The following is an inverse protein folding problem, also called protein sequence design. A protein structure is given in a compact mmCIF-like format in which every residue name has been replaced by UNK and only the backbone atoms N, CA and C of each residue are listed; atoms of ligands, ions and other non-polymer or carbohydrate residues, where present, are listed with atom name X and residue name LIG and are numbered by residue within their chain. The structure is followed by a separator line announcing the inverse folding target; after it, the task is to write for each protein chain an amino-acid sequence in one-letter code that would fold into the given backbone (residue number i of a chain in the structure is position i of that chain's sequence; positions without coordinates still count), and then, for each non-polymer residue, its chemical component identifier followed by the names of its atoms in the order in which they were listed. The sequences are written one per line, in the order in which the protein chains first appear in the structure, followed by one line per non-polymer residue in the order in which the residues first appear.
data_IF_152728628513
#
_entry.id   IF_152728628513
#
_cell.length_a   1.000
_cell.length_b   1.000
_cell.length_c   1.000
_cell.angle_alpha   90.00
_cell.angle_beta   90.00
_cell.angle_gamma   90.00
#
_symmetry.space_group_name_H-M   'P 1'
#
loop_
_entity.id
_entity.type
_entity.pdbx_description
1 polymer ?
#
# COMPACT_ATOMS: atom_id res chain seq x y z
N UNK A 1 -27.47 40.66 -9.40
CA UNK A 1 -27.76 39.66 -8.87
C UNK A 1 -26.26 38.82 -8.74
N UNK A 2 -25.80 38.83 -9.55
CA UNK A 2 -24.28 37.99 -9.82
C UNK A 2 -23.44 39.00 -8.94
N UNK A 3 -23.60 40.32 -8.09
CA UNK A 3 -22.62 40.47 -7.59
C UNK A 3 -22.57 40.31 -6.47
N UNK A 4 -24.02 39.69 -5.46
CA UNK A 4 -24.01 39.26 -4.29
C UNK A 4 -24.01 37.64 -4.10
N UNK A 5 -23.90 37.10 -5.11
CA UNK A 5 -23.11 35.49 -5.19
C UNK A 5 -21.62 35.35 -5.09
N UNK A 6 -20.87 36.79 -5.88
CA UNK A 6 -19.50 36.84 -5.54
C UNK A 6 -19.24 36.75 -4.13
N UNK A 7 -20.08 37.57 -3.85
CA UNK A 7 -19.59 38.30 -2.38
C UNK A 7 -19.97 37.31 -1.15
N UNK A 8 -20.92 36.41 -1.37
CA UNK A 8 -21.17 35.03 -1.01
C UNK A 8 -20.29 33.85 -0.61
N UNK A 9 -19.48 33.56 -1.85
CA UNK A 9 -18.58 32.96 -2.36
C UNK A 9 -17.50 33.40 -1.51
N UNK A 10 -16.92 34.84 -1.53
CA UNK A 10 -15.73 35.59 -1.56
C UNK A 10 -15.72 34.52 0.67
N UNK A 11 -16.69 35.59 1.25
CA UNK A 11 -16.86 35.62 2.63
C UNK A 11 -17.45 33.65 3.12
N UNK A 12 -17.81 33.00 2.25
CA UNK A 12 -17.57 31.69 2.55
C UNK A 12 -16.29 30.80 2.75
N UNK A 13 -15.16 31.46 1.54
CA UNK A 13 -14.17 30.98 1.15
C UNK A 13 -12.93 31.44 2.24
N UNK A 14 -12.97 32.81 2.94
CA UNK A 14 -12.29 33.21 3.83
C UNK A 14 -11.87 32.78 4.79
N UNK A 15 -13.15 31.40 5.77
CA UNK A 15 -12.51 30.99 6.87
C UNK A 15 -11.50 29.89 6.45
N UNK A 16 -11.70 28.76 5.14
CA UNK A 16 -10.56 27.72 4.58
C UNK A 16 -9.18 28.48 4.65
N UNK A 17 -9.47 29.78 3.88
CA UNK A 17 -8.25 30.47 3.30
C UNK A 17 -7.12 31.24 4.82
N UNK A 18 -8.02 31.48 5.58
CA UNK A 18 -7.52 31.71 7.30
C UNK A 18 -7.13 30.37 7.49
N UNK A 19 -7.45 29.00 7.45
CA UNK A 19 -7.76 28.23 8.48
C UNK A 19 -5.81 27.63 7.50
N UNK A 20 -5.92 27.57 6.47
CA UNK A 20 -4.92 27.55 5.44
C UNK A 20 -3.28 27.95 5.62
N UNK A 21 -3.60 29.44 5.86
CA UNK A 21 -2.76 30.57 6.01
C UNK A 21 -2.22 30.01 7.70
N UNK A 22 -3.17 29.74 8.39
CA UNK A 22 -2.35 29.61 9.77
C UNK A 22 -1.76 27.86 9.92
N UNK A 23 -2.64 27.26 9.15
CA UNK A 23 -1.82 25.82 9.35
C UNK A 23 -0.39 25.79 8.49
N UNK A 24 -0.14 26.48 7.09
CA UNK A 24 1.10 26.94 6.91
C UNK A 24 2.04 27.59 7.65
N UNK A 25 1.44 28.62 9.03
CA UNK A 25 2.81 29.68 9.46
C UNK A 25 2.91 27.85 10.12
N UNK A 26 2.09 27.15 11.10
CA UNK A 26 2.14 26.26 12.07
C UNK A 26 3.15 24.78 11.52
N UNK A 27 3.12 24.56 10.28
CA UNK A 27 4.18 24.10 9.95
C UNK A 27 5.46 24.23 9.63
N UNK A 28 5.66 25.40 8.86
CA UNK A 28 6.68 26.34 8.65
C UNK A 28 7.83 26.77 10.29
N UNK A 29 6.91 26.72 11.23
CA UNK A 29 7.45 27.14 12.21
C UNK A 29 7.96 26.05 13.51
N UNK A 30 6.79 24.96 13.58
CA UNK A 30 7.12 23.25 13.74
C UNK A 30 8.44 22.41 13.22
N UNK A 31 8.89 22.85 11.84
CA UNK A 31 9.88 22.32 11.15
C UNK A 31 11.41 23.28 11.40
N UNK A 32 11.03 24.63 11.21
CA UNK A 32 12.35 25.43 12.03
C UNK A 32 12.68 25.28 13.36
N UNK A 33 11.73 25.09 14.07
CA UNK A 33 12.11 24.91 15.74
C UNK A 33 12.05 23.03 16.09
N UNK A 34 11.72 22.17 15.37
CA UNK A 34 12.08 21.25 15.60
C UNK A 34 13.87 20.71 16.09
N UNK A 35 14.00 20.28 17.08
CA UNK A 35 15.41 20.43 18.16
C UNK A 35 15.49 18.65 17.67
N UNK A 36 16.40 17.96 17.30
CA UNK A 36 16.47 16.28 17.04
C UNK A 36 16.30 15.55 18.50
N UNK A 37 16.57 16.43 19.18
CA UNK A 37 15.97 15.97 20.52
C UNK A 37 15.07 16.16 21.48
N UNK A 38 14.22 16.99 20.95
CA UNK A 38 12.55 17.02 21.33
C UNK A 38 11.82 15.81 20.54
N UNK A 39 10.99 14.93 21.38
CA UNK A 39 9.60 14.20 21.41
C UNK A 39 8.67 14.88 20.86
N UNK A 40 8.51 15.31 19.36
CA UNK A 40 7.65 15.89 19.03
C UNK A 40 6.56 15.01 18.15
N UNK A 41 5.52 15.41 17.79
CA UNK A 41 5.03 14.74 16.52
C UNK A 41 5.07 15.59 15.13
N UNK A 42 5.81 14.80 14.17
CA UNK A 42 5.57 15.52 12.95
C UNK A 42 5.33 16.63 12.74
N UNK A 43 5.08 17.71 12.14
CA UNK A 43 4.52 18.64 11.74
C UNK A 43 3.20 18.20 10.68
N UNK A 44 1.68 18.92 10.68
CA UNK A 44 0.91 18.49 9.92
C UNK A 44 1.04 19.09 8.65
N UNK A 45 0.91 18.68 7.65
CA UNK A 45 0.97 19.44 6.07
C UNK A 45 -0.45 19.81 5.96
N UNK A 46 -0.28 21.47 5.69
CA UNK A 46 -1.35 22.34 5.48
C UNK A 46 -2.61 21.86 4.09
N UNK A 47 -3.54 21.45 4.75
CA UNK A 47 -4.80 20.90 3.26
C UNK A 47 -5.30 21.96 3.10
N UNK A 48 -5.54 21.65 1.29
CA UNK A 48 -6.15 22.88 0.69
C UNK A 48 -7.75 22.68 1.19
N UNK A 49 -8.04 21.10 1.12
CA UNK A 49 -9.44 20.96 1.18
C UNK A 49 -9.40 20.20 2.61
N UNK A 50 -10.35 20.81 3.39
CA UNK A 50 -10.55 19.89 4.81
C UNK A 50 -11.04 18.29 4.52
N UNK A 51 -12.27 18.60 3.83
CA UNK A 51 -12.41 16.99 4.24
C UNK A 51 -12.02 16.19 3.37
N UNK A 52 -10.53 16.41 2.37
CA UNK A 52 -10.57 15.50 1.36
C UNK A 52 -9.28 15.35 1.70
N UNK A 53 -8.70 16.16 2.43
CA UNK A 53 -7.37 16.27 3.06
C UNK A 53 -6.24 16.31 1.60
N UNK A 54 -5.16 15.25 1.49
CA UNK A 54 -4.62 14.78 0.36
C UNK A 54 -4.34 14.06 -0.12
N UNK A 55 -5.92 13.27 -0.21
CA UNK A 55 -6.52 12.18 -1.20
C UNK A 55 -6.24 11.87 -2.24
N UNK A 56 -6.05 13.60 -3.09
CA UNK A 56 -6.36 13.51 -4.52
C UNK A 56 -4.63 13.46 -4.47
N UNK A 57 -3.56 14.22 -4.73
CA UNK A 57 -2.58 13.86 -4.88
C UNK A 57 -1.74 12.73 -4.48
N UNK A 58 -2.11 12.37 -3.11
CA UNK A 58 -2.06 10.74 -2.85
C UNK A 58 -2.42 10.02 -3.76
N UNK A 59 -3.56 9.73 -4.15
CA UNK A 59 -4.36 8.72 -4.75
C UNK A 59 -3.70 8.80 -6.35
N UNK A 60 -3.56 9.68 -7.15
CA UNK A 60 -3.22 9.74 -8.39
C UNK A 60 -1.57 10.10 -8.70
N UNK A 61 -0.64 11.09 -7.97
CA UNK A 61 0.56 10.87 -8.15
C UNK A 61 1.32 10.99 -6.50
N UNK A 62 0.65 9.67 -6.36
CA UNK A 62 1.52 9.32 -4.77
C UNK A 62 3.32 8.80 -4.88
N UNK A 63 4.03 9.01 -5.68
CA UNK A 63 5.31 9.08 -5.78
C UNK A 63 5.69 10.09 -6.05
N UNK A 64 5.65 11.17 -6.39
CA UNK A 64 5.99 12.62 -6.78
C UNK A 64 5.17 13.22 -5.67
N UNK A 65 4.27 13.33 -5.32
CA UNK A 65 3.79 13.56 -3.30
C UNK A 65 4.57 13.56 -2.38
N UNK A 66 4.60 12.10 -2.01
CA UNK A 66 5.43 11.59 -0.83
C UNK A 66 6.75 12.05 -1.10
N UNK A 67 7.74 12.13 -2.08
CA UNK A 67 8.68 12.41 -2.19
C UNK A 67 8.99 14.21 -2.02
N UNK A 68 8.22 14.82 -2.32
CA UNK A 68 8.32 16.14 -2.32
C UNK A 68 7.47 16.62 -0.71
N UNK A 69 6.83 15.70 -0.31
CA UNK A 69 6.17 16.67 1.02
C UNK A 69 6.78 15.79 2.23
N UNK A 70 8.26 14.96 2.13
CA UNK A 70 8.67 14.08 3.44
C UNK A 70 10.20 14.97 3.14
N UNK A 71 10.23 16.06 2.50
CA UNK A 71 11.37 16.99 2.14
C UNK A 71 11.42 18.24 2.84
N UNK A 72 12.17 18.76 3.13
CA UNK A 72 11.89 19.66 3.93
C UNK A 72 13.22 20.87 3.95
N UNK A 73 13.60 21.99 3.65
CA UNK A 73 15.02 22.68 3.26
C UNK A 73 15.74 21.87 2.83
N UNK A 74 15.55 20.73 2.19
CA UNK A 74 16.87 19.95 1.45
C UNK A 74 17.38 18.81 2.15
N UNK A 75 16.08 18.56 3.38
CA UNK A 75 16.60 17.05 4.42
C UNK A 75 14.80 16.25 4.12
N UNK A 76 15.20 15.29 4.19
CA UNK A 76 14.24 14.40 4.87
C UNK A 76 13.82 14.67 5.98
N UNK A 77 12.29 14.96 6.20
CA UNK A 77 11.51 15.14 7.27
C UNK A 77 10.50 13.55 7.22
N UNK A 78 9.92 13.73 8.59
CA UNK A 78 8.52 12.59 8.94
C UNK A 78 7.45 13.77 8.87
N UNK A 79 6.50 13.71 8.05
CA UNK A 79 5.11 14.87 8.34
C UNK A 79 4.01 13.77 8.37
N UNK A 80 2.42 14.47 8.82
CA UNK A 80 1.70 13.95 8.96
C UNK A 80 0.86 14.55 7.57
N UNK A 81 0.05 13.56 7.06
CA UNK A 81 -0.86 14.07 5.88
C UNK A 81 -2.41 13.50 6.67
N UNK A 82 -3.17 14.27 5.91
CA UNK A 82 -4.95 13.37 6.35
C UNK A 82 -5.37 13.09 5.05
N UNK A 83 -5.51 11.51 4.68
CA UNK A 83 -6.32 11.20 3.55
C UNK A 83 -8.03 11.10 4.09
N UNK A 84 -8.47 12.49 3.36
CA UNK A 84 -9.87 12.52 3.92
C UNK A 84 -9.96 12.57 5.60
N UNK A 85 -11.05 11.61 6.36
CA UNK A 85 -10.79 12.17 8.01
C UNK A 85 -9.40 11.25 8.32
N UNK A 86 -8.78 10.14 7.69
CA UNK A 86 -7.79 9.42 8.71
C UNK A 86 -6.10 10.14 8.86
N UNK A 87 -6.08 10.25 9.56
CA UNK A 87 -4.27 11.03 9.84
C UNK A 87 -3.34 9.89 9.16
N UNK A 88 -2.21 10.17 8.44
CA UNK A 88 -0.96 9.06 8.40
C UNK A 88 0.07 9.93 8.15
N UNK A 89 1.10 9.24 8.73
CA UNK A 89 2.52 9.44 8.61
C UNK A 89 3.36 9.17 7.47
N UNK A 90 4.20 9.99 6.63
CA UNK A 90 4.73 9.59 6.21
C UNK A 90 6.41 10.21 6.14
N UNK A 91 7.27 9.01 6.05
CA UNK A 91 8.93 9.90 6.07
C UNK A 91 9.63 8.68 4.93
N UNK A 92 10.69 9.21 4.64
CA UNK A 92 11.53 8.52 3.91
C UNK A 92 13.14 7.73 4.52
N UNK A 93 13.31 8.65 5.86
CA UNK A 93 14.32 8.14 6.52
C UNK A 93 14.69 6.60 6.28
N UNK A 94 16.01 6.18 5.94
CA UNK A 94 16.45 4.61 6.67
C UNK A 94 16.35 4.04 7.96
N UNK A 95 16.51 5.19 8.66
CA UNK A 95 16.94 4.63 10.07
C UNK A 95 15.91 4.50 10.79
N UNK A 96 14.92 5.56 10.37
CA UNK A 96 13.27 5.15 10.85
C UNK A 96 12.33 4.17 9.58
N UNK A 97 12.91 3.89 9.13
CA UNK A 97 11.59 2.92 8.29
C UNK A 97 12.34 1.38 9.35
N UNK A 98 13.78 1.19 9.42
CA UNK A 98 14.47 0.47 9.95
C UNK A 98 14.17 0.12 11.17
N UNK A 99 13.78 1.08 11.97
CA UNK A 99 13.55 1.06 13.24
C UNK A 99 11.49 0.68 13.49
N UNK A 100 11.18 1.43 12.75
CA UNK A 100 9.36 0.78 12.31
C UNK A 100 9.22 -0.72 11.96
N UNK A 101 9.84 -1.11 11.16
CA UNK A 101 10.12 -2.39 10.87
C UNK A 101 10.59 -3.29 11.72
N UNK A 102 11.20 -3.23 12.64
CA UNK A 102 12.00 -4.09 13.61
C UNK A 102 10.85 -3.83 15.19
N UNK A 103 9.79 -2.92 15.31
CA UNK A 103 8.69 -2.50 16.06
C UNK A 103 7.76 -3.84 16.11
N UNK A 104 7.49 -4.55 17.29
CA UNK A 104 6.57 -5.71 17.00
C UNK A 104 5.05 -4.84 16.56
N UNK A 105 4.54 -4.18 17.34
CA UNK A 105 3.42 -3.67 17.66
C UNK A 105 3.05 -2.46 15.97
N UNK A 106 3.90 -1.65 15.68
CA UNK A 106 4.06 -0.89 14.26
C UNK A 106 3.76 -1.81 12.81
N UNK A 107 5.40 -3.22 12.89
CA UNK A 107 5.33 -3.85 11.61
C UNK A 107 4.26 -4.73 11.48
N UNK A 108 2.84 -4.82 11.86
CA UNK A 108 1.99 -5.74 11.55
C UNK A 108 1.35 -4.75 9.93
N UNK A 109 1.52 -5.46 9.03
CA UNK A 109 0.60 -5.37 7.44
C UNK A 109 -0.82 -5.75 7.57
N UNK A 110 -1.23 -6.44 8.88
CA UNK A 110 -3.12 -6.80 8.38
C UNK A 110 -4.01 -6.29 8.30
N UNK A 111 -3.86 -5.17 8.51
CA UNK A 111 -4.76 -3.79 8.50
C UNK A 111 -4.74 -3.61 6.76
N UNK A 112 -3.79 -3.22 6.22
CA UNK A 112 -3.79 -3.28 4.97
C UNK A 112 -4.06 -4.46 4.32
N UNK A 113 -3.73 -5.89 4.51
CA UNK A 113 -4.23 -7.08 3.84
C UNK A 113 -5.44 -7.27 4.02
N UNK A 114 -6.02 -6.89 5.06
CA UNK A 114 -7.73 -7.40 5.36
C UNK A 114 -8.55 -6.32 4.34
N UNK A 115 -7.89 -4.91 3.97
CA UNK A 115 -8.81 -3.63 3.30
C UNK A 115 -8.54 -4.62 1.65
N UNK A 116 -7.31 -5.20 1.30
CA UNK A 116 -6.95 -5.46 -0.27
C UNK A 116 -8.00 -6.93 -0.38
N UNK A 117 -7.97 -7.73 0.79
CA UNK A 117 -8.76 -9.13 0.73
C UNK A 117 -9.98 -8.67 0.65
N UNK A 118 -10.79 -7.70 1.25
CA UNK A 118 -11.98 -7.62 1.28
C UNK A 118 -12.55 -6.64 -0.25
N UNK A 119 -11.81 -5.49 -0.74
CA UNK A 119 -12.24 -4.60 -1.20
C UNK A 119 -11.76 -4.95 -2.82
N UNK A 120 -10.57 -5.13 -2.92
CA UNK A 120 -10.02 -5.81 -4.21
C UNK A 120 -10.28 -6.87 -4.90
N UNK A 121 -10.37 -7.82 -3.61
CA UNK A 121 -10.66 -9.82 -4.15
C UNK A 121 -12.31 -9.94 -3.71
N UNK A 122 -12.71 -9.16 -3.36
CA UNK A 122 -14.07 -9.37 -2.97
C UNK A 122 -14.70 -10.14 -1.90
N UNK A 123 -13.75 -10.57 -0.94
CA UNK A 123 -13.64 -11.36 0.12
C UNK A 123 -14.58 -10.94 1.21
N UNK A 124 -15.25 -12.36 1.64
CA UNK A 124 -16.68 -11.99 2.20
C UNK A 124 -16.01 -11.83 4.08
N UNK A 125 -16.89 -11.19 4.81
CA UNK A 125 -16.32 -10.90 5.85
C UNK A 125 -15.96 -12.29 7.15
N UNK A 126 -16.38 -13.55 7.09
CA UNK A 126 -16.55 -14.49 7.67
C UNK A 126 -15.21 -15.25 7.75
N UNK A 127 -14.47 -15.29 6.12
CA UNK A 127 -13.18 -15.72 5.83
C UNK A 127 -12.05 -14.23 6.30
N UNK A 128 -12.73 -13.07 6.56
CA UNK A 128 -11.83 -11.92 6.86
C UNK A 128 -11.47 -12.20 8.42
N UNK A 129 -12.17 -12.80 9.52
CA UNK A 129 -12.49 -12.58 10.99
C UNK A 129 -10.99 -13.68 11.23
N UNK A 130 -10.43 -14.89 10.68
CA UNK A 130 -9.64 -15.77 10.58
C UNK A 130 -8.67 -14.96 10.32
N UNK A 131 -8.06 -13.83 9.79
CA UNK A 131 -6.85 -12.92 9.32
C UNK A 131 -6.87 -11.79 10.87
N UNK A 132 -7.82 -11.14 10.65
CA UNK A 132 -7.97 -10.13 11.96
C UNK A 132 -7.84 -11.17 13.44
N UNK A 133 -8.31 -12.25 13.48
CA UNK A 133 -7.60 -12.78 14.37
C UNK A 133 -6.58 -13.36 15.21
N UNK A 134 -5.57 -13.32 13.84
CA UNK A 134 -4.19 -13.68 14.12
C UNK A 134 -3.55 -12.61 13.99
N UNK A 135 -2.98 -12.25 15.46
CA UNK A 135 -2.03 -11.49 16.27
C UNK A 135 -0.48 -12.20 15.87
N UNK A 136 0.04 -13.22 15.54
CA UNK A 136 0.99 -13.71 15.86
C UNK A 136 2.66 -12.41 14.65
N UNK A 137 2.18 -11.89 13.78
CA UNK A 137 2.79 -11.15 13.25
C UNK A 137 3.51 -11.69 12.35
N UNK A 138 4.14 -11.16 11.64
CA UNK A 138 5.11 -11.63 10.06
C UNK A 138 6.48 -12.00 10.68
N UNK A 139 6.89 -12.38 11.72
CA UNK A 139 8.18 -12.82 12.05
C UNK A 139 7.68 -14.51 12.42
N UNK A 140 9.17 -14.82 11.75
CA UNK A 140 9.39 -16.12 11.78
C UNK A 140 8.98 -16.93 13.83
N UNK A 141 9.24 -16.06 14.58
CA UNK A 141 8.44 -16.09 15.81
C UNK A 141 7.35 -15.23 16.15
N UNK A 142 6.33 -15.87 16.52
CA UNK A 142 5.30 -14.90 16.52
C UNK A 142 5.14 -13.83 17.97
N UNK A 143 4.59 -13.10 17.91
CA UNK A 143 4.71 -12.02 19.24
C UNK A 143 4.54 -12.73 20.23
N UNK A 144 5.03 -12.18 21.26
CA UNK A 144 5.05 -12.24 22.69
C UNK A 144 3.20 -12.50 23.70
N UNK A 145 2.95 -13.53 23.97
CA UNK A 145 1.36 -13.31 24.03
C UNK A 145 0.47 -13.99 23.64
N UNK A 146 0.90 -14.56 21.85
CA UNK A 146 -0.39 -14.78 21.39
C UNK A 146 -0.61 -16.57 21.36
N UNK A 147 -1.97 -16.57 21.40
CA UNK A 147 -2.22 -17.85 21.59
C UNK A 147 -2.89 -18.95 20.25
N UNK A 148 -2.78 -18.16 19.64
CA UNK A 148 -2.90 -18.98 17.69
C UNK A 148 -2.28 -20.09 17.49
N UNK A 149 -2.92 -21.00 17.40
CA UNK A 149 -2.45 -22.42 16.86
C UNK A 149 -1.63 -22.59 16.13
N UNK A 150 -0.58 -23.05 15.47
CA UNK A 150 0.12 -22.83 14.38
C UNK A 150 -0.47 -23.02 12.87
N UNK A 151 -1.54 -23.83 13.05
CA UNK A 151 -2.34 -24.41 11.51
C UNK A 151 -3.24 -23.05 11.07
N UNK A 152 -3.55 -22.28 12.45
CA UNK A 152 -4.55 -21.30 11.94
C UNK A 152 -3.76 -19.84 11.85
N UNK A 153 -2.54 -19.66 11.62
CA UNK A 153 -1.61 -18.81 11.18
C UNK A 153 -1.96 -18.19 10.00
N UNK A 154 -1.85 -17.09 9.65
CA UNK A 154 -2.38 -16.44 8.07
C UNK A 154 -0.78 -16.69 7.33
N UNK A 155 0.18 -16.81 7.87
CA UNK A 155 1.89 -16.30 7.14
C UNK A 155 2.47 -18.12 7.40
N UNK A 156 2.07 -19.04 7.19
CA UNK A 156 3.22 -20.55 7.18
C UNK A 156 4.34 -20.58 5.96
N UNK A 157 5.71 -20.17 6.68
CA UNK A 157 6.63 -19.60 5.78
C UNK A 157 7.22 -21.33 5.26
N UNK A 158 6.88 -22.62 5.95
CA UNK A 158 7.13 -23.55 5.59
C UNK A 158 6.62 -23.79 4.03
N UNK A 159 5.37 -24.03 4.38
CA UNK A 159 4.19 -24.26 2.87
C UNK A 159 4.62 -24.00 1.76
N UNK A 160 5.58 -22.42 1.89
CA UNK A 160 6.26 -21.95 0.69
C UNK A 160 7.15 -22.20 -0.09
N UNK A 161 7.89 -22.87 1.09
CA UNK A 161 9.27 -23.83 0.84
C UNK A 161 9.44 -24.90 -0.15
N UNK A 162 8.25 -25.51 0.48
CA UNK A 162 7.74 -26.78 -0.17
C UNK A 162 7.16 -26.58 -1.77
N UNK A 163 6.45 -25.38 -1.88
CA UNK A 163 5.93 -25.38 -3.28
C UNK A 163 6.72 -24.27 -4.27
N UNK A 164 8.47 -24.09 -3.77
CA UNK A 164 9.17 -23.21 -4.86
C UNK A 164 10.70 -24.38 -4.76
N UNK A 165 10.36 -25.80 -4.27
CA UNK A 165 11.39 -26.77 -4.76
C UNK A 165 11.54 -26.67 -5.93
N UNK A 166 12.67 -26.53 -6.54
CA UNK A 166 12.60 -27.13 -8.00
C UNK A 166 12.24 -28.30 -8.43
N UNK A 167 11.43 -28.43 -9.26
CA UNK A 167 10.64 -29.93 -10.04
C UNK A 167 11.73 -29.83 -11.37
N UNK A 168 12.55 -30.74 -10.93
CA UNK A 168 13.52 -30.60 -11.71
C UNK A 168 12.93 -31.95 -13.66
N UNK A 169 13.19 -30.99 -14.23
CA UNK A 169 12.42 -31.22 -15.71
C UNK A 169 13.65 -32.00 -16.44
N UNK A 170 13.68 -33.17 -16.71
CA UNK A 170 15.01 -33.35 -17.82
C UNK A 170 14.23 -32.96 -18.88
N UNK A 171 15.74 -32.45 -20.04
CA UNK A 171 14.69 -32.12 -21.73
C UNK A 171 15.56 -30.74 -22.20
N UNK A 172 16.74 -30.90 -22.36
CA UNK A 172 16.68 -29.95 -23.26
C UNK A 172 16.83 -29.46 -24.41
N UNK A 173 15.21 -29.34 -25.18
CA UNK A 173 15.35 -29.80 -25.94
C UNK A 173 15.86 -28.45 -26.44
N UNK A 174 16.75 -28.49 -27.66
CA UNK A 174 17.00 -27.16 -28.19
C UNK A 174 15.90 -26.67 -29.38
N UNK A 175 15.47 -25.78 -28.91
CA UNK A 175 13.91 -24.97 -29.78
C UNK A 175 15.01 -24.07 -31.05
N UNK A 176 14.37 -23.90 -31.69
CA UNK A 176 14.94 -22.64 -32.62
C UNK A 176 14.61 -20.98 -31.99
N UNK A 177 15.22 -20.22 -31.99
CA UNK A 177 15.09 -19.03 -31.91
C UNK A 177 13.59 -18.29 -31.98
N UNK A 178 13.04 -18.01 -30.93
CA UNK A 178 11.79 -17.41 -32.14
C UNK A 178 11.93 -15.60 -31.59
N UNK A 179 11.70 -15.06 -32.10
CA UNK A 179 11.41 -13.61 -31.62
C UNK A 179 10.68 -12.70 -30.77
N UNK A 180 10.40 -12.68 -29.91
CA UNK A 180 9.70 -12.41 -28.65
C UNK A 180 9.76 -10.72 -28.82
N UNK A 181 8.74 -10.17 -29.07
CA UNK A 181 8.75 -8.21 -28.84
C UNK A 181 7.99 -7.93 -27.72
N UNK A 182 7.86 -8.91 -26.65
CA UNK A 182 8.04 -8.61 -24.77
C UNK A 182 8.46 -9.08 -23.99
N UNK A 183 9.23 -8.99 -23.51
CA UNK A 183 10.17 -9.88 -22.76
C UNK A 183 9.22 -9.87 -21.12
N UNK A 184 8.23 -8.97 -21.14
CA UNK A 184 7.09 -8.63 -19.88
C UNK A 184 6.61 -9.94 -20.04
N UNK A 185 5.50 -10.37 -21.66
CA UNK A 185 4.80 -10.97 -21.97
C UNK A 185 5.52 -12.87 -21.44
N UNK A 186 6.18 -12.73 -21.82
CA UNK A 186 7.36 -14.10 -22.02
C UNK A 186 7.31 -14.49 -20.42
N UNK A 187 7.91 -13.59 -19.64
CA UNK A 187 7.87 -14.13 -18.31
C UNK A 187 6.32 -13.86 -17.27
N UNK A 188 4.98 -13.13 -18.03
CA UNK A 188 3.73 -14.02 -17.45
C UNK A 188 2.88 -14.56 -17.77
N UNK A 189 3.40 -15.37 -19.29
CA UNK A 189 3.01 -16.51 -19.89
C UNK A 189 3.64 -17.87 -19.05
N UNK A 190 5.25 -17.59 -18.79
CA UNK A 190 5.76 -18.95 -18.48
C UNK A 190 5.76 -18.98 -17.31
N UNK A 191 6.82 -18.04 -16.32
CA UNK A 191 6.59 -18.06 -15.09
C UNK A 191 5.45 -18.10 -14.57
N UNK A 192 4.28 -17.05 -14.91
CA UNK A 192 3.04 -16.91 -14.42
C UNK A 192 2.37 -18.69 -14.51
N UNK A 193 1.95 -19.15 -15.68
CA UNK A 193 1.92 -20.71 -15.73
C UNK A 193 2.41 -21.11 -14.60
N UNK A 194 3.78 -21.32 -14.95
CA UNK A 194 4.32 -22.51 -13.89
C UNK A 194 4.04 -22.35 -12.66
N UNK A 195 3.86 -20.63 -11.81
CA UNK A 195 3.71 -20.56 -10.85
C UNK A 195 2.32 -21.46 -10.23
N UNK A 196 1.36 -20.84 -10.80
CA UNK A 196 -0.12 -21.50 -10.65
C UNK A 196 -0.36 -22.66 -10.84
N UNK A 197 0.50 -23.84 -11.52
CA UNK A 197 0.49 -24.84 -11.88
C UNK A 197 1.35 -25.65 -10.40
N UNK A 198 2.13 -25.49 -9.81
CA UNK A 198 2.87 -25.80 -8.87
C UNK A 198 1.99 -25.20 -7.40
N UNK A 199 0.89 -23.89 -7.47
CA UNK A 199 0.65 -23.48 -6.30
C UNK A 199 -0.24 -24.55 -6.33
N UNK A 200 -1.79 -24.72 -7.44
CA UNK A 200 -2.96 -24.85 -7.52
C UNK A 200 -3.50 -25.84 -8.45
N UNK A 201 -2.23 -26.63 -9.08
CA UNK A 201 -2.04 -28.03 -9.85
C UNK A 201 -2.55 -27.80 -11.36
N UNK A 202 -2.79 -28.38 -12.41
CA UNK A 202 -2.83 -28.10 -13.62
C UNK A 202 -4.63 -27.75 -13.86
N UNK A 203 -5.25 -28.81 -13.16
CA UNK A 203 -6.92 -28.98 -13.28
C UNK A 203 -7.14 -26.84 -13.55
N UNK A 204 -6.67 -26.17 -12.80
CA UNK A 204 -7.17 -24.76 -13.11
C UNK A 204 -7.53 -23.96 -14.68
N UNK A 205 -6.01 -24.68 -15.10
CA UNK A 205 -5.59 -23.92 -16.42
C UNK A 205 -6.17 -24.89 -17.60
N UNK A 206 -6.76 -26.20 -17.19
CA UNK A 206 -7.42 -27.17 -18.15
C UNK A 206 -8.35 -26.53 -18.62
N UNK A 207 -9.27 -26.59 -16.82
CA UNK A 207 -10.48 -25.81 -17.06
C UNK A 207 -11.03 -24.46 -17.78
N UNK A 208 -9.82 -23.32 -17.16
CA UNK A 208 -9.92 -22.21 -17.95
C UNK A 208 -8.59 -21.33 -18.56
N UNK A 209 -8.70 -21.98 -20.09
CA UNK A 209 -7.54 -22.04 -20.58
C UNK A 209 -6.72 -20.37 -20.39
N UNK A 210 -7.91 -19.40 -20.53
CA UNK A 210 -7.75 -18.07 -20.19
C UNK A 210 -7.26 -17.30 -19.06
N UNK A 211 -7.28 -18.12 -17.79
CA UNK A 211 -7.44 -17.41 -16.82
C UNK A 211 -6.56 -16.64 -16.17
N UNK A 212 -4.93 -17.16 -16.84
CA UNK A 212 -3.44 -16.50 -16.90
C UNK A 212 -3.96 -14.73 -17.39
N UNK A 213 -4.75 -14.88 -18.60
CA UNK A 213 -4.11 -13.70 -19.09
C UNK A 213 -5.57 -12.31 -18.57
N UNK A 214 -6.45 -13.35 -18.14
CA UNK A 214 -7.50 -12.43 -16.89
C UNK A 214 -6.87 -12.30 -15.73
N UNK A 215 -6.36 -13.24 -15.30
CA UNK A 215 -5.45 -12.53 -14.09
C UNK A 215 -4.67 -11.25 -14.27
N UNK A 216 -4.07 -10.88 -15.30
CA UNK A 216 -3.27 -9.84 -15.66
C UNK A 216 -4.04 -8.76 -16.00
N UNK A 217 -5.29 -8.85 -17.04
CA UNK A 217 -6.22 -7.79 -16.83
C UNK A 217 -6.26 -7.57 -15.31
N UNK A 218 -6.76 -8.49 -14.84
CA UNK A 218 -7.28 -7.94 -13.05
C UNK A 218 -6.31 -6.84 -12.76
N UNK A 219 -4.98 -7.68 -12.68
CA UNK A 219 -3.30 -7.01 -12.00
C UNK A 219 -3.27 -5.36 -12.61
N UNK A 220 -3.65 -5.07 -14.36
CA UNK A 220 -3.37 -3.77 -14.39
C UNK A 220 -4.64 -3.20 -14.27
N UNK A 221 -5.74 -3.48 -13.72
CA UNK A 221 -6.64 -2.90 -13.68
C UNK A 221 -6.50 -2.56 -11.43
N UNK A 222 -6.02 -3.09 -11.07
CA UNK A 222 -5.65 -2.95 -9.45
C UNK A 222 -5.41 -2.01 -9.02
N UNK A 223 -4.59 -0.82 -9.26
CA UNK A 223 -4.50 0.47 -9.26
C UNK A 223 -5.95 1.36 -9.03
N UNK A 224 -6.65 1.28 -10.02
CA UNK A 224 -7.71 1.60 -10.10
C UNK A 224 -8.79 0.93 -9.42
N UNK A 225 -8.94 0.16 -8.57
CA UNK A 225 -9.62 -0.63 -7.71
C UNK A 225 -9.01 -0.54 -6.74
N UNK A 226 -7.68 -0.30 -6.12
CA UNK A 226 -7.16 0.27 -5.11
C UNK A 226 -7.76 1.89 -4.56
N UNK A 227 -8.08 2.45 -5.53
CA UNK A 227 -8.43 3.51 -5.80
C UNK A 227 -10.03 4.06 -4.91
N UNK A 228 -10.86 2.66 -4.99
CA UNK A 228 -11.83 2.73 -4.64
C UNK A 228 -12.53 3.92 -5.17
N UNK A 229 -12.77 4.30 -6.11
CA UNK A 229 -13.55 5.11 -7.08
C UNK A 229 -14.30 4.41 -8.21
N UNK A 230 -15.57 4.66 -8.73
CA UNK A 230 -15.93 3.95 -9.44
C UNK A 230 -15.63 3.94 -11.16
#
# INVERSE_FOLDING_TARGET
MASHFAVLYILLSLPFCVSYLVSWGLYHWANRHSSSRDVRLPPRLPAAIPILGHTIPFLFDSASFVTRVTAYAGKLSCVRISLSMTGIYLFQEPEAVAALWKHPLLSSPIFIYTVGLRYLFGMKDKPLETYTADDTGPFRRPHSGTNVAPHNRSINTQRLQMSLSPRHEPGHRHHPWRPMPDLLQFFRDHVGRAILESLLGPLLLNANPNFLATLWEFDEATPWLAKRLP
#
